data_IF_341870592693
#
_entry.id   IF_341870592693
#
_cell.length_a   1.000
_cell.length_b   1.000
_cell.length_c   1.000
_cell.angle_alpha   90.00
_cell.angle_beta   90.00
_cell.angle_gamma   90.00
#
_symmetry.space_group_name_H-M   'P 1'
#
loop_
_entity.id
_entity.type
_entity.pdbx_description
1 polymer ?
#
# COMPACT_ATOMS: atom_id res chain seq x y z
N UNK A 1 -0.85 -48.52 -26.23
CA UNK A 1 -2.64 -47.92 -25.92
C UNK A 1 -3.06 -46.33 -25.87
N UNK A 2 -2.53 -45.46 -26.82
CA UNK A 2 -2.93 -43.89 -27.09
C UNK A 2 -3.56 -44.14 -28.24
N UNK A 3 -4.66 -44.76 -28.86
CA UNK A 3 -5.26 -43.76 -29.53
C UNK A 3 -6.47 -43.43 -29.11
N UNK A 4 -6.14 -42.13 -29.17
CA UNK A 4 -7.36 -41.00 -28.50
C UNK A 4 -7.38 -40.74 -30.18
N UNK A 5 -8.12 -40.72 -31.14
CA UNK A 5 -9.03 -40.29 -32.61
C UNK A 5 -8.88 -38.77 -32.34
N UNK A 6 -8.44 -38.25 -33.41
CA UNK A 6 -8.51 -36.36 -33.29
C UNK A 6 -9.40 -35.88 -33.06
N UNK A 7 -9.69 -35.50 -31.96
CA UNK A 7 -11.04 -34.59 -31.52
C UNK A 7 -11.19 -33.29 -32.46
N UNK A 8 -12.71 -33.66 -33.10
CA UNK A 8 -12.84 -32.64 -34.22
C UNK A 8 -12.58 -31.21 -34.00
N UNK A 9 -12.50 -30.66 -35.37
CA UNK A 9 -12.20 -29.35 -34.55
C UNK A 9 -13.01 -28.39 -34.22
N UNK A 10 -14.43 -28.53 -34.11
CA UNK A 10 -15.45 -27.88 -33.05
C UNK A 10 -14.96 -28.55 -31.84
N UNK A 11 -14.60 -29.89 -31.20
CA UNK A 11 -14.61 -29.88 -29.62
C UNK A 11 -13.06 -29.39 -29.75
N UNK A 12 -12.49 -29.24 -30.43
CA UNK A 12 -11.42 -28.35 -29.67
C UNK A 12 -11.54 -26.48 -29.01
N UNK A 13 -12.05 -26.28 -30.47
CA UNK A 13 -12.58 -25.15 -30.38
C UNK A 13 -13.56 -25.05 -28.74
N UNK A 14 -14.37 -26.00 -28.94
CA UNK A 14 -15.33 -25.92 -27.30
C UNK A 14 -14.32 -25.93 -26.41
N UNK A 15 -13.30 -26.71 -26.26
CA UNK A 15 -12.48 -26.78 -25.26
C UNK A 15 -12.06 -25.19 -25.21
N UNK A 16 -11.37 -25.03 -26.26
CA UNK A 16 -10.66 -23.48 -25.86
C UNK A 16 -11.43 -22.20 -25.48
N UNK A 17 -12.62 -22.46 -25.96
CA UNK A 17 -13.69 -21.40 -25.45
C UNK A 17 -13.72 -21.47 -24.33
N UNK A 18 -14.07 -22.73 -23.24
CA UNK A 18 -14.20 -23.08 -21.99
C UNK A 18 -12.66 -22.51 -20.87
N UNK A 19 -11.48 -22.75 -21.83
CA UNK A 19 -10.62 -22.19 -20.98
C UNK A 19 -10.46 -20.74 -21.09
N UNK A 20 -10.72 -19.94 -22.08
CA UNK A 20 -10.90 -18.28 -22.37
C UNK A 20 -11.78 -17.93 -21.61
N UNK A 21 -12.84 -18.45 -21.32
CA UNK A 21 -13.58 -17.88 -20.30
C UNK A 21 -13.14 -18.17 -19.04
N UNK A 22 -12.62 -19.40 -18.22
CA UNK A 22 -12.16 -19.72 -17.16
C UNK A 22 -10.85 -18.24 -16.77
N UNK A 23 -10.01 -18.24 -17.58
CA UNK A 23 -8.86 -17.19 -17.78
C UNK A 23 -9.10 -15.84 -17.71
N UNK A 24 -10.14 -15.51 -18.61
CA UNK A 24 -11.10 -14.29 -18.63
C UNK A 24 -12.01 -14.00 -17.03
N UNK A 25 -12.47 -14.66 -16.23
CA UNK A 25 -12.64 -14.51 -15.15
C UNK A 25 -11.51 -14.46 -14.22
N UNK A 26 -10.60 -14.93 -14.34
CA UNK A 26 -9.17 -15.40 -13.72
C UNK A 26 -8.95 -13.57 -13.52
N UNK A 27 -8.52 -13.06 -14.70
CA UNK A 27 -8.13 -11.78 -15.26
C UNK A 27 -9.40 -10.66 -14.35
N UNK A 28 -10.76 -11.04 -15.07
CA UNK A 28 -11.56 -9.68 -14.00
C UNK A 28 -11.13 -9.78 -12.65
N UNK A 29 -10.80 -11.18 -12.09
CA UNK A 29 -10.66 -11.05 -10.39
C UNK A 29 -9.29 -9.99 -10.14
N UNK A 30 -8.27 -10.05 -11.01
CA UNK A 30 -6.90 -9.59 -11.11
C UNK A 30 -7.39 -7.55 -10.66
N UNK A 31 -8.24 -7.57 -11.70
CA UNK A 31 -8.62 -6.26 -12.21
C UNK A 31 -8.98 -5.61 -10.85
N UNK A 32 -10.24 -6.23 -10.47
CA UNK A 32 -10.86 -5.96 -9.41
C UNK A 32 -10.20 -5.90 -8.19
N UNK A 33 -9.24 -6.18 -7.63
CA UNK A 33 -7.86 -6.62 -6.56
C UNK A 33 -7.14 -5.13 -6.52
N UNK A 34 -6.54 -5.37 -8.23
CA UNK A 34 -6.03 -3.79 -8.55
C UNK A 34 -6.64 -2.00 -8.34
N UNK A 35 -7.84 -2.44 -8.93
CA UNK A 35 -8.96 -1.24 -8.43
C UNK A 35 -9.31 -0.56 -6.88
N UNK A 36 -9.21 -2.26 -5.94
CA UNK A 36 -9.43 -1.87 -4.79
C UNK A 36 -8.23 -1.21 -4.57
N UNK A 37 -6.95 -1.76 -5.02
CA UNK A 37 -5.44 -1.29 -4.12
C UNK A 37 -5.69 0.34 -4.62
N UNK A 38 -5.87 0.47 -5.46
CA UNK A 38 -5.74 1.75 -6.07
C UNK A 38 -6.88 2.85 -5.37
N UNK A 39 -7.61 2.27 -5.47
CA UNK A 39 -8.97 2.69 -4.23
C UNK A 39 -8.07 3.26 -2.68
N UNK A 40 -8.09 2.36 -2.68
CA UNK A 40 -6.91 2.15 -1.34
C UNK A 40 -6.12 3.28 -0.89
N UNK A 41 -5.18 3.34 -1.98
CA UNK A 41 -4.41 4.38 -1.77
C UNK A 41 -4.41 5.69 -2.15
N UNK A 42 -5.86 5.91 -2.71
CA UNK A 42 -6.20 7.20 -2.98
C UNK A 42 -6.89 7.61 -1.68
N UNK A 43 -7.78 6.76 -1.26
CA UNK A 43 -8.03 7.23 0.14
C UNK A 43 -7.49 7.30 1.09
N UNK A 44 -6.06 6.81 1.05
CA UNK A 44 -5.11 7.29 2.08
C UNK A 44 -3.94 8.89 1.97
N UNK A 45 -4.65 8.69 0.74
CA UNK A 45 -3.86 10.20 0.09
C UNK A 45 -4.79 11.34 0.68
N UNK A 46 -6.26 10.93 0.57
CA UNK A 46 -6.83 12.17 1.07
C UNK A 46 -7.63 11.95 2.07
N UNK A 47 -6.95 11.14 2.96
CA UNK A 47 -7.15 11.11 4.90
C UNK A 47 -5.73 10.95 5.02
N UNK A 48 -5.01 11.51 4.38
CA UNK A 48 -3.82 11.78 4.95
C UNK A 48 -3.85 12.91 5.76
N UNK A 49 -3.53 12.90 7.28
CA UNK A 49 -3.63 14.54 8.07
C UNK A 49 -2.12 15.11 7.35
N UNK A 50 -2.37 16.47 7.27
CA UNK A 50 -1.59 17.64 7.25
C UNK A 50 -0.08 17.30 8.04
N UNK A 51 0.87 17.24 7.14
CA UNK A 51 2.18 17.28 8.02
C UNK A 51 2.42 18.30 9.09
N UNK A 52 2.71 17.77 10.32
CA UNK A 52 2.82 18.54 11.36
C UNK A 52 3.68 19.57 11.22
N UNK A 53 3.85 20.76 11.41
CA UNK A 53 4.44 22.14 11.40
C UNK A 53 5.82 21.52 12.24
N UNK A 54 6.03 20.89 13.54
CA UNK A 54 6.97 20.40 14.26
C UNK A 54 7.34 18.70 14.54
N UNK A 55 8.04 18.26 14.63
CA UNK A 55 7.90 16.26 14.84
C UNK A 55 9.06 16.90 16.01
N UNK A 56 8.90 15.84 16.94
CA UNK A 56 10.17 15.00 18.03
C UNK A 56 10.50 13.79 17.66
N UNK A 57 12.26 13.95 17.59
CA UNK A 57 12.43 12.92 17.79
C UNK A 57 12.61 11.81 18.72
N UNK A 58 11.71 10.70 19.07
CA UNK A 58 12.70 9.87 20.01
C UNK A 58 13.66 9.08 20.10
N UNK A 59 14.38 8.50 21.32
CA UNK A 59 15.10 7.38 21.59
C UNK A 59 14.77 6.66 21.52
N UNK A 60 15.53 5.64 21.75
CA UNK A 60 15.29 3.85 21.76
C UNK A 60 14.10 3.68 22.60
N UNK A 61 13.29 3.18 22.68
CA UNK A 61 11.96 2.35 24.13
C UNK A 61 11.12 3.72 23.68
N UNK A 62 9.77 3.15 24.19
CA UNK A 62 8.20 3.24 23.91
C UNK A 62 8.39 4.64 24.58
N UNK A 63 8.63 4.94 25.77
CA UNK A 63 8.73 6.75 25.67
C UNK A 63 10.55 7.30 25.70
N UNK A 64 11.16 6.55 25.06
CA UNK A 64 12.63 7.68 24.89
C UNK A 64 12.51 8.69 25.13
N UNK A 65 13.65 9.70 25.41
CA UNK A 65 13.90 11.48 25.69
C UNK A 65 13.56 11.38 24.34
N UNK A 66 13.14 13.05 24.34
CA UNK A 66 13.22 13.33 23.17
C UNK A 66 14.73 13.64 22.66
N UNK A 67 15.10 13.54 21.62
CA UNK A 67 16.70 13.71 21.04
C UNK A 67 16.44 14.49 19.93
N UNK A 68 15.60 14.89 19.25
CA UNK A 68 15.85 16.09 18.21
C UNK A 68 14.13 16.65 18.41
N UNK A 69 14.37 18.10 17.54
CA UNK A 69 13.52 18.62 17.22
C UNK A 69 13.50 18.72 15.76
N UNK A 70 12.49 18.36 14.91
CA UNK A 70 12.32 18.93 13.27
C UNK A 70 11.50 19.70 13.35
N UNK A 71 11.39 20.33 11.50
CA UNK A 71 10.51 20.88 11.30
C UNK A 71 9.70 19.88 10.44
N UNK A 72 8.53 19.80 10.10
CA UNK A 72 7.54 19.11 9.11
C UNK A 72 8.50 18.75 8.15
N UNK A 73 8.00 17.17 7.61
CA UNK A 73 8.92 16.57 6.71
C UNK A 73 10.02 17.02 6.37
N UNK A 74 11.14 16.97 7.26
CA UNK A 74 12.09 16.71 7.66
C UNK A 74 12.64 15.29 6.94
N UNK A 75 13.62 15.29 5.81
CA UNK A 75 14.14 14.24 5.62
C UNK A 75 15.00 13.34 6.79
N UNK A 76 15.78 14.13 7.07
CA UNK A 76 16.68 13.85 8.49
C UNK A 76 15.76 13.28 9.96
N UNK A 77 14.57 13.39 9.85
CA UNK A 77 13.55 12.59 10.96
C UNK A 77 13.85 11.45 10.54
N UNK A 78 14.01 10.69 11.29
CA UNK A 78 14.09 8.75 11.20
C UNK A 78 12.53 8.99 12.06
N UNK A 79 12.21 7.40 11.65
CA UNK A 79 11.13 6.58 12.04
C UNK A 79 10.20 6.89 13.25
N UNK A 80 10.90 7.71 14.06
CA UNK A 80 10.43 7.52 15.61
C UNK A 80 10.19 8.86 15.76
N UNK A 81 9.34 9.73 15.20
CA UNK A 81 8.60 11.13 15.47
C UNK A 81 7.43 10.75 16.08
N UNK A 82 7.20 12.08 16.25
CA UNK A 82 5.82 12.45 16.40
C UNK A 82 5.21 14.23 16.67
N UNK A 83 4.45 14.38 15.68
CA UNK A 83 4.10 15.43 15.61
C UNK A 83 3.44 16.61 16.53
N UNK A 84 4.01 17.44 16.67
CA UNK A 84 3.77 17.91 17.91
C UNK A 84 3.26 19.87 18.04
N UNK A 85 2.86 20.32 18.65
CA UNK A 85 2.72 21.77 18.62
C UNK A 85 4.04 22.79 18.76
N UNK A 86 3.82 23.60 18.22
CA UNK A 86 5.14 24.75 18.52
C UNK A 86 5.63 25.00 19.63
N UNK A 87 4.47 24.94 21.02
CA UNK A 87 5.13 25.35 22.26
C UNK A 87 5.64 24.18 22.67
N UNK A 88 4.87 22.55 22.96
CA UNK A 88 5.25 21.61 23.07
C UNK A 88 7.23 20.98 22.50
N UNK A 89 7.24 21.70 21.11
CA UNK A 89 8.67 21.68 20.65
C UNK A 89 9.97 22.59 21.05
N UNK A 90 9.22 24.15 21.40
CA UNK A 90 10.25 24.74 22.18
C UNK A 90 10.50 24.28 23.75
N UNK A 91 9.67 23.63 24.23
CA UNK A 91 9.67 23.05 25.52
C UNK A 91 10.87 22.05 25.76
N UNK A 92 10.60 21.01 24.28
CA UNK A 92 11.49 19.92 24.58
C UNK A 92 12.95 20.54 23.94
N UNK A 93 12.95 22.28 24.03
CA UNK A 93 15.06 22.67 23.59
C UNK A 93 15.20 23.02 25.03
N UNK A 94 14.40 23.57 25.77
CA UNK A 94 14.44 23.91 27.28
C UNK A 94 15.15 23.06 28.32
#
# INVERSE_FOLDING_TARGET
MNDSLPSSRLEMLRFLERVQVADLERTRRWIAEEERRAAERQRGEQARPPVPDWVIERGIGRDGPPVAVHLGGCHMAKKRWKGVPRDVARRALA
#
